data_IF_900679483821
#
_entry.id   IF_900679483821
#
_cell.length_a   1.000
_cell.length_b   1.000
_cell.length_c   1.000
_cell.angle_alpha   90.00
_cell.angle_beta   90.00
_cell.angle_gamma   90.00
#
_symmetry.space_group_name_H-M   'P 1'
#
loop_
_entity.id
_entity.type
_entity.pdbx_description
1 polymer ?
#
# COMPACT_ATOMS: atom_id res chain seq x y z
N UNK A 1 10.15 45.62 0.00
CA UNK A 1 10.19 44.71 -1.12
C UNK A 1 8.93 43.69 -0.61
N UNK A 2 7.86 43.40 -0.06
CA UNK A 2 7.87 41.93 0.44
C UNK A 2 7.23 41.21 -0.67
N UNK A 3 7.84 40.32 -0.54
CA UNK A 3 7.58 39.21 -1.20
C UNK A 3 6.15 38.55 -0.71
N UNK A 4 5.14 38.53 -1.15
CA UNK A 4 3.84 37.73 -0.60
C UNK A 4 4.53 36.42 -1.28
N UNK A 5 4.58 35.36 -0.63
CA UNK A 5 4.71 34.25 -1.12
C UNK A 5 3.26 33.44 -1.11
N UNK A 6 2.22 33.85 -2.05
CA UNK A 6 1.19 33.78 -2.38
C UNK A 6 1.29 31.93 -2.98
N UNK A 7 0.66 30.81 -1.86
CA UNK A 7 0.79 29.79 -2.00
C UNK A 7 -0.04 29.14 -3.30
N UNK A 8 0.83 28.64 -4.66
CA UNK A 8 -0.05 28.84 -5.85
C UNK A 8 -0.85 27.63 -6.08
N UNK A 9 -2.41 28.10 -5.98
CA UNK A 9 -3.41 26.94 -5.97
C UNK A 9 -3.42 25.42 -6.62
N UNK A 10 -2.47 25.51 -7.86
CA UNK A 10 -2.49 24.44 -8.60
C UNK A 10 -1.23 23.74 -8.15
N UNK A 11 -0.09 23.97 -7.24
CA UNK A 11 0.47 23.11 -6.04
C UNK A 11 -0.70 22.42 -5.38
N UNK A 12 -1.16 22.95 -4.52
CA UNK A 12 -2.45 22.58 -3.41
C UNK A 12 -3.03 21.44 -4.09
N UNK A 13 -3.99 21.91 -5.41
CA UNK A 13 -4.54 20.86 -6.18
C UNK A 13 -3.73 19.53 -6.17
N UNK A 14 -2.43 19.72 -6.92
CA UNK A 14 -1.50 18.53 -7.49
C UNK A 14 -0.99 17.66 -6.19
N UNK A 15 -0.84 18.38 -4.59
CA UNK A 15 -0.22 17.82 -3.73
C UNK A 15 -1.70 16.71 -3.34
N UNK A 16 -3.24 17.51 -3.26
CA UNK A 16 -4.28 16.32 -2.93
C UNK A 16 -4.23 15.61 -3.95
N UNK A 17 -4.65 15.41 -5.05
CA UNK A 17 -4.20 14.74 -6.09
C UNK A 17 -3.57 13.49 -5.86
N UNK A 18 -2.46 13.40 -5.26
CA UNK A 18 -0.97 12.91 -5.30
C UNK A 18 -1.29 11.89 -4.08
N UNK A 19 -1.65 12.91 -3.13
CA UNK A 19 -1.92 12.32 -1.82
C UNK A 19 -3.49 11.17 -1.83
N UNK A 20 -4.38 11.75 -2.86
CA UNK A 20 -5.41 10.82 -3.52
C UNK A 20 -5.01 9.20 -3.41
N UNK A 21 -4.29 9.59 -4.76
CA UNK A 21 -3.64 8.47 -5.83
C UNK A 21 -3.02 7.83 -4.85
N UNK A 22 -1.85 7.91 -3.38
CA UNK A 22 -1.31 6.89 -3.08
C UNK A 22 -2.18 6.75 -1.99
N UNK A 23 -3.39 7.05 -1.40
CA UNK A 23 -4.12 6.36 -0.54
C UNK A 23 -5.29 5.00 -0.87
N UNK A 24 -5.67 5.37 -2.45
CA UNK A 24 -6.18 4.49 -3.46
C UNK A 24 -5.13 3.39 -3.80
N UNK A 25 -3.50 3.45 -3.75
CA UNK A 25 -2.79 3.00 -3.95
C UNK A 25 -2.85 1.49 -2.75
N UNK A 26 -2.54 2.42 -1.50
CA UNK A 26 -2.61 1.36 -0.72
C UNK A 26 -3.72 0.59 -0.37
N UNK A 27 -5.21 0.96 -0.12
CA UNK A 27 -6.22 0.42 -0.57
C UNK A 27 -6.41 -0.43 -1.39
N UNK A 28 -5.72 -0.21 -2.63
CA UNK A 28 -6.11 -1.75 -3.91
C UNK A 28 -4.34 -2.17 -3.52
N UNK A 29 -3.78 -2.70 -2.67
CA UNK A 29 -2.62 -3.49 -2.34
C UNK A 29 -2.82 -4.16 -1.03
N UNK A 30 -4.10 -3.27 -0.39
CA UNK A 30 -4.48 -3.87 1.12
C UNK A 30 -5.42 -5.10 0.31
N UNK A 31 -6.66 -4.79 -0.16
CA UNK A 31 -7.23 -5.84 -0.81
C UNK A 31 -6.73 -6.56 -1.44
N UNK A 32 -5.36 -6.87 -2.31
CA UNK A 32 -4.64 -7.99 -3.23
C UNK A 32 -3.81 -8.57 -2.41
N UNK A 33 -3.27 -8.15 -1.00
CA UNK A 33 -2.75 -8.76 -0.17
C UNK A 33 -3.88 -9.34 0.81
N UNK A 34 -5.05 -9.12 0.95
CA UNK A 34 -6.22 -9.88 1.51
C UNK A 34 -6.68 -11.09 0.22
N UNK A 35 -6.67 -10.69 -0.93
CA UNK A 35 -6.96 -12.27 -1.44
C UNK A 35 -5.52 -13.33 -1.60
N UNK A 36 -4.36 -12.46 -1.50
CA UNK A 36 -3.17 -13.47 -1.23
C UNK A 36 -3.46 -13.82 0.17
N UNK A 37 -3.75 -13.34 1.24
CA UNK A 37 -3.69 -14.32 2.45
C UNK A 37 -4.61 -15.70 2.29
N UNK A 38 -5.95 -15.97 1.58
CA UNK A 38 -6.78 -16.39 1.37
C UNK A 38 -6.07 -18.24 1.02
N UNK A 39 -5.22 -17.96 0.22
CA UNK A 39 -4.17 -19.12 0.13
C UNK A 39 -2.65 -19.14 0.43
N UNK A 40 -2.31 -18.23 0.95
CA UNK A 40 -1.21 -18.15 1.80
C UNK A 40 -0.99 -17.02 2.57
N UNK A 41 -1.80 -18.09 4.16
CA UNK A 41 -1.18 -17.01 5.29
C UNK A 41 -0.36 -15.95 5.43
N UNK A 42 -0.64 -14.48 6.12
CA UNK A 42 0.39 -13.90 6.68
C UNK A 42 0.92 -13.45 7.73
N UNK A 43 0.01 -14.52 8.33
CA UNK A 43 -0.30 -14.95 10.00
C UNK A 43 0.22 -16.52 10.04
N UNK A 44 1.39 -16.55 10.63
CA UNK A 44 1.46 -18.03 11.23
C UNK A 44 0.16 -18.65 11.91
N UNK A 45 0.24 -19.89 12.16
CA UNK A 45 -0.59 -20.16 13.35
C UNK A 45 -1.04 -20.00 14.58
N UNK A 46 0.52 -19.63 15.06
CA UNK A 46 0.85 -19.19 16.48
C UNK A 46 1.05 -17.32 16.74
N UNK A 47 0.03 -16.80 15.66
CA UNK A 47 -0.23 -15.35 15.55
C UNK A 47 1.46 -14.40 15.33
N UNK A 48 2.42 -15.19 14.55
CA UNK A 48 3.13 -14.20 14.36
C UNK A 48 2.98 -13.96 12.91
N UNK A 49 3.62 -13.04 12.27
CA UNK A 49 3.54 -12.77 10.73
C UNK A 49 4.67 -13.19 10.05
N UNK A 50 4.30 -13.78 8.74
CA UNK A 50 4.60 -14.21 8.26
C UNK A 50 5.78 -13.03 6.90
N UNK A 51 6.75 -12.32 7.95
CA UNK A 51 7.44 -12.10 6.61
C UNK A 51 7.67 -11.80 5.20
N UNK A 52 8.08 -13.36 4.90
CA UNK A 52 8.10 -13.66 3.87
C UNK A 52 7.08 -13.82 2.47
N UNK A 53 5.75 -14.08 3.54
CA UNK A 53 4.51 -14.27 2.44
C UNK A 53 4.23 -12.89 2.57
N UNK A 54 4.34 -11.60 3.81
CA UNK A 54 4.28 -10.38 3.07
C UNK A 54 4.82 -9.40 2.45
N UNK A 55 6.39 -9.81 1.90
CA UNK A 55 7.16 -9.01 1.22
C UNK A 55 6.34 -10.20 -0.44
N UNK A 56 6.25 -11.45 -0.39
CA UNK A 56 5.56 -11.94 -1.79
C UNK A 56 4.59 -11.24 -2.28
N UNK A 57 3.73 -11.04 -0.99
CA UNK A 57 2.13 -10.11 -1.29
C UNK A 57 2.41 -8.68 -2.10
N UNK A 58 3.08 -8.19 -1.23
CA UNK A 58 3.82 -6.79 -1.62
C UNK A 58 4.63 -6.57 -3.35
N UNK A 59 5.66 -7.86 -3.20
CA UNK A 59 6.01 -7.58 -4.92
C UNK A 59 4.55 -7.72 -5.77
N UNK A 60 3.89 -8.86 -5.52
CA UNK A 60 3.01 -9.35 -6.42
C UNK A 60 1.58 -8.18 -6.54
N UNK A 61 1.72 -7.35 -5.55
CA UNK A 61 0.92 -6.29 -5.78
C UNK A 61 1.64 -5.09 -6.39
N UNK A 62 2.55 -4.82 -6.47
CA UNK A 62 3.38 -3.64 -6.52
C UNK A 62 3.89 -4.22 -8.37
N UNK A 63 4.35 -4.99 -8.54
CA UNK A 63 4.23 -5.93 -10.39
C UNK A 63 2.93 -5.15 -10.92
N UNK A 64 1.71 -6.02 -10.59
CA UNK A 64 0.61 -5.42 -11.08
C UNK A 64 0.27 -3.96 -11.01
N UNK A 65 0.46 -3.74 -9.96
CA UNK A 65 0.56 -1.93 -10.44
C UNK A 65 1.31 -0.86 -11.55
N UNK A 66 3.16 -1.39 -11.07
CA UNK A 66 3.48 -1.01 -12.10
C UNK A 66 3.38 -1.10 -13.59
N UNK A 67 2.51 -2.32 -14.05
CA UNK A 67 1.87 -2.66 -15.25
C UNK A 67 0.90 -1.62 -15.69
N UNK A 68 -0.20 -1.14 -15.03
CA UNK A 68 -1.09 -0.40 -14.87
C UNK A 68 -0.64 1.06 -14.68
N UNK A 69 0.06 1.45 -14.45
CA UNK A 69 0.64 2.77 -13.98
C UNK A 69 1.96 2.99 -14.96
N UNK A 70 2.99 2.19 -14.50
CA UNK A 70 4.11 2.82 -15.40
C UNK A 70 4.93 3.66 -14.08
N UNK A 71 4.30 3.66 -12.77
CA UNK A 71 5.15 4.54 -11.61
C UNK A 71 6.81 3.29 -11.47
N UNK A 72 7.58 4.25 -11.24
CA UNK A 72 8.90 3.30 -10.62
C UNK A 72 8.54 2.37 -9.93
N UNK A 73 9.02 1.37 -9.65
CA UNK A 73 9.29 0.34 -8.84
C UNK A 73 9.12 0.84 -7.37
N UNK A 74 10.44 1.65 -6.75
CA UNK A 74 10.42 1.75 -5.73
C UNK A 74 8.90 2.48 -4.93
N UNK A 75 8.05 3.50 -5.97
CA UNK A 75 6.73 3.77 -5.76
C UNK A 75 5.88 2.82 -5.26
N UNK A 76 5.79 2.00 -6.32
CA UNK A 76 4.64 0.68 -6.43
C UNK A 76 5.26 0.51 -5.19
N UNK A 77 6.25 -0.51 -4.79
CA UNK A 77 6.78 -1.20 -3.52
C UNK A 77 6.51 -0.99 -2.46
N UNK A 78 6.58 0.42 -1.64
CA UNK A 78 6.66 1.43 -1.20
C UNK A 78 4.75 1.29 -0.63
N UNK A 79 3.81 1.69 -2.02
CA UNK A 79 2.50 1.51 -1.62
C UNK A 79 1.93 -0.03 -1.27
N UNK A 80 2.71 -0.52 -1.85
CA UNK A 80 2.46 -2.25 -2.00
C UNK A 80 2.72 -2.81 0.03
N UNK A 81 3.75 -2.48 0.37
CA UNK A 81 4.31 -2.94 1.53
C UNK A 81 3.32 -1.85 2.86
N UNK A 82 3.05 -1.18 2.32
CA UNK A 82 1.98 -0.54 3.46
C UNK A 82 0.66 -0.83 3.56
N UNK A 83 -0.22 -1.54 2.46
CA UNK A 83 -1.06 -2.56 1.99
C UNK A 83 -1.13 -3.71 2.56
N UNK A 84 -0.07 -4.66 2.19
CA UNK A 84 0.33 -5.71 2.64
C UNK A 84 0.82 -5.92 4.20
N UNK A 85 1.02 -4.80 4.73
CA UNK A 85 1.28 -4.73 6.61
C UNK A 85 -0.29 -4.62 7.00
N UNK A 86 -0.88 -3.59 6.44
CA UNK A 86 -2.43 -3.36 6.89
C UNK A 86 -3.14 -4.53 6.53
N UNK A 87 -3.03 -5.21 5.69
CA UNK A 87 -3.62 -7.03 5.65
C UNK A 87 -3.22 -7.90 6.70
N UNK A 88 -1.88 -8.22 7.00
CA UNK A 88 -1.23 -9.30 7.57
C UNK A 88 -1.66 -8.48 9.28
N UNK A 89 -2.22 -7.23 9.54
CA UNK A 89 -2.64 -6.89 11.02
C UNK A 89 -3.98 -7.43 11.02
N UNK A 90 -4.94 -6.69 10.24
CA UNK A 90 -6.26 -7.32 10.09
C UNK A 90 -6.05 -8.83 10.04
N UNK A 91 -5.53 -9.73 9.72
CA UNK A 91 -5.69 -11.27 9.73
C UNK A 91 -5.33 -11.54 11.01
N UNK A 92 -4.77 -10.87 11.89
CA UNK A 92 -4.26 -11.22 12.60
C UNK A 92 -5.01 -11.08 13.92
N UNK A 93 -5.73 -9.71 13.78
CA UNK A 93 -6.73 -9.32 14.54
C UNK A 93 -7.93 -10.36 14.48
N UNK A 94 -8.34 -10.71 13.13
CA UNK A 94 -9.39 -11.97 12.95
C UNK A 94 -9.20 -13.30 13.54
N UNK A 95 -7.87 -13.40 13.78
CA UNK A 95 -7.72 -14.67 14.13
C UNK A 95 -7.31 -14.78 15.70
N UNK A 96 -7.50 -13.66 16.65
CA UNK A 96 -7.75 -13.58 17.77
C UNK A 96 -9.08 -13.73 18.70
N UNK A 97 -10.21 -13.77 17.59
CA UNK A 97 -11.35 -14.11 18.27
C UNK A 97 -11.73 -15.20 17.69
#
# INVERSE_FOLDING_TARGET
MHIARSADPRLTADARRAVITAKAAIVASTESAKRFNRTTPLVNRNGTFDRSAIMRAAILSAQARMEVTGDAWGVCMSYALKGAWAAAKASRLVRAH
#
